data_IF_383981204053
#
_entry.id   IF_383981204053
#
_cell.length_a   1.000
_cell.length_b   1.000
_cell.length_c   1.000
_cell.angle_alpha   90.00
_cell.angle_beta   90.00
_cell.angle_gamma   90.00
#
_symmetry.space_group_name_H-M   'P 1'
#
loop_
_entity.id
_entity.type
_entity.pdbx_description
1 polymer ?
#
# COMPACT_ATOMS: atom_id res chain seq x y z
N UNK A 1 -6.26 -2.51 -24.25
CA UNK A 1 -7.41 -3.65 -23.90
C UNK A 1 -6.77 -3.91 -22.74
N UNK A 2 -6.11 -3.72 -21.85
CA UNK A 2 -5.99 -4.76 -20.48
C UNK A 2 -7.24 -3.63 -19.54
N UNK A 3 -7.18 -2.36 -19.60
CA UNK A 3 -8.02 -1.67 -18.83
C UNK A 3 -9.24 -1.68 -18.86
N UNK A 4 -10.27 -2.06 -20.24
CA UNK A 4 -11.47 -2.60 -20.71
C UNK A 4 -11.83 -3.56 -19.31
N UNK A 5 -11.19 -4.46 -19.69
CA UNK A 5 -11.75 -6.32 -19.31
C UNK A 5 -11.21 -5.99 -17.53
N UNK A 6 -10.82 -4.90 -16.98
CA UNK A 6 -10.42 -4.76 -15.13
C UNK A 6 -12.02 -4.10 -14.78
N UNK A 7 -12.20 -3.24 -15.36
CA UNK A 7 -13.80 -2.62 -14.94
C UNK A 7 -14.88 -3.38 -15.24
N UNK A 8 -14.79 -4.19 -15.96
CA UNK A 8 -15.96 -5.91 -16.20
C UNK A 8 -15.68 -6.67 -15.04
N UNK A 9 -15.10 -6.79 -14.68
CA UNK A 9 -14.50 -8.04 -13.72
C UNK A 9 -14.47 -7.15 -12.13
N UNK A 10 -14.32 -6.20 -11.93
CA UNK A 10 -15.50 -5.55 -10.68
C UNK A 10 -16.58 -5.20 -10.71
N UNK A 11 -17.43 -5.76 -11.55
CA UNK A 11 -18.78 -5.58 -11.18
C UNK A 11 -19.44 -6.62 -10.47
N UNK A 12 -18.62 -8.08 -10.35
CA UNK A 12 -18.67 -9.05 -10.25
C UNK A 12 -18.23 -9.66 -8.08
N UNK A 13 -17.95 -8.29 -7.74
CA UNK A 13 -17.46 -8.69 -6.68
C UNK A 13 -18.61 -9.16 -5.54
N UNK A 14 -17.72 -9.99 -4.72
CA UNK A 14 -18.88 -10.51 -3.51
C UNK A 14 -18.76 -10.07 -2.76
N UNK A 15 -19.76 -9.70 -1.53
CA UNK A 15 -20.05 -9.23 -0.38
C UNK A 15 -19.99 -7.66 -0.92
N UNK A 16 -20.91 -7.19 -1.37
CA UNK A 16 -20.98 -5.41 -1.64
C UNK A 16 -21.41 -4.77 -0.20
N UNK A 17 -22.14 -5.65 0.86
CA UNK A 17 -22.48 -4.97 1.94
C UNK A 17 -21.85 -4.52 2.60
N UNK A 18 -21.70 -3.00 3.19
CA UNK A 18 -20.90 -2.73 3.67
C UNK A 18 -20.92 -2.80 5.01
N UNK A 19 -22.35 -3.34 5.86
CA UNK A 19 -22.71 -3.56 7.14
C UNK A 19 -22.26 -4.90 7.62
N UNK A 20 -22.19 -5.90 6.43
CA UNK A 20 -21.75 -7.09 6.62
C UNK A 20 -20.55 -7.47 6.47
N UNK A 21 -20.09 -8.26 7.39
CA UNK A 21 -18.67 -7.81 7.38
C UNK A 21 -18.52 -10.11 7.00
N UNK A 22 -17.52 -10.87 5.63
CA UNK A 22 -18.14 -11.77 5.35
C UNK A 22 -17.07 -12.18 6.51
N UNK A 23 -17.35 -14.09 6.55
CA UNK A 23 -16.46 -14.52 7.19
C UNK A 23 -15.20 -15.45 6.35
N UNK A 24 -14.56 -15.77 6.63
CA UNK A 24 -13.51 -16.71 5.74
C UNK A 24 -14.64 -18.04 4.96
N UNK A 25 -15.33 -18.74 6.07
CA UNK A 25 -16.31 -19.90 5.55
C UNK A 25 -17.48 -19.51 4.54
N UNK A 26 -17.46 -17.83 4.83
CA UNK A 26 -18.93 -17.57 3.69
C UNK A 26 -18.23 -16.94 2.25
N UNK A 27 -16.59 -16.89 2.12
CA UNK A 27 -16.28 -17.12 1.16
C UNK A 27 -16.13 -17.94 0.49
N UNK A 28 -15.43 -19.33 1.02
CA UNK A 28 -15.35 -20.87 0.42
C UNK A 28 -16.71 -20.95 0.29
N UNK A 29 -17.90 -20.84 0.81
CA UNK A 29 -19.23 -21.51 0.38
C UNK A 29 -19.70 -20.76 -0.82
N UNK A 30 -19.75 -19.43 -1.28
CA UNK A 30 -19.80 -18.59 -2.34
C UNK A 30 -19.45 -18.42 -3.37
N UNK A 31 -17.71 -18.75 -3.54
CA UNK A 31 -17.07 -19.44 -4.47
C UNK A 31 -17.43 -20.53 -4.79
N UNK A 32 -17.00 -20.67 -6.42
CA UNK A 32 -17.20 -21.86 -7.40
C UNK A 32 -16.21 -22.77 -6.76
N UNK A 33 -16.02 -23.70 -6.72
CA UNK A 33 -15.26 -24.91 -6.60
C UNK A 33 -13.32 -24.73 -7.06
N UNK A 34 -13.59 -24.50 -8.23
CA UNK A 34 -11.63 -24.10 -8.28
C UNK A 34 -11.39 -22.73 -7.29
N UNK A 35 -12.38 -21.70 -7.30
CA UNK A 35 -12.20 -20.79 -6.67
C UNK A 35 -11.95 -20.71 -5.26
N UNK A 36 -12.65 -21.53 -4.71
CA UNK A 36 -12.84 -21.85 -3.37
C UNK A 36 -11.49 -22.79 -2.99
N UNK A 37 -11.21 -23.53 -3.36
CA UNK A 37 -10.05 -24.18 -3.38
C UNK A 37 -8.50 -22.79 -3.05
N UNK A 38 -8.61 -22.59 -4.26
CA UNK A 38 -7.64 -21.72 -4.21
C UNK A 38 -7.81 -20.47 -3.38
N UNK A 39 -8.74 -20.08 -3.02
CA UNK A 39 -8.97 -18.96 -1.88
C UNK A 39 -8.13 -19.74 -0.31
N UNK A 40 -8.64 -21.21 -0.07
CA UNK A 40 -8.34 -21.65 0.97
C UNK A 40 -7.08 -22.27 1.03
N UNK A 41 -6.07 -22.53 -0.19
CA UNK A 41 -5.04 -22.75 -0.30
C UNK A 41 -3.72 -21.79 -0.12
N UNK A 42 -4.31 -20.49 -0.81
CA UNK A 42 -3.48 -19.47 -0.67
C UNK A 42 -3.33 -19.11 1.17
N UNK A 43 -4.87 -18.55 1.47
CA UNK A 43 -4.71 -18.24 2.62
C UNK A 43 -4.05 -19.16 3.71
N UNK A 44 -3.79 -20.37 3.69
CA UNK A 44 -3.68 -21.21 4.23
C UNK A 44 -1.83 -21.13 4.05
N UNK A 45 -0.94 -21.26 2.88
CA UNK A 45 0.00 -20.87 2.68
C UNK A 45 0.91 -19.84 3.14
N UNK A 46 -0.15 -18.63 2.80
CA UNK A 46 0.43 -17.43 3.61
C UNK A 46 0.27 -17.04 5.04
N UNK A 47 -0.74 -17.40 5.53
CA UNK A 47 -0.83 -17.67 7.30
C UNK A 47 -0.02 -18.66 7.46
N UNK A 48 0.78 -19.22 6.96
CA UNK A 48 2.07 -20.30 7.37
C UNK A 48 3.09 -19.58 7.49
N UNK A 49 3.58 -18.37 6.66
CA UNK A 49 4.36 -17.29 7.06
C UNK A 49 4.52 -16.73 8.14
N UNK A 50 6.01 -16.89 9.22
CA UNK A 50 6.07 -16.34 10.49
C UNK A 50 5.42 -14.39 10.48
N UNK A 51 5.20 -14.53 11.12
CA UNK A 51 4.56 -12.91 11.74
C UNK A 51 3.49 -12.47 10.79
N UNK A 52 2.70 -13.06 9.78
CA UNK A 52 1.93 -12.94 8.88
C UNK A 52 0.47 -12.83 9.41
N UNK A 53 -0.18 -11.30 9.28
CA UNK A 53 -1.46 -11.59 10.16
C UNK A 53 -2.76 -11.45 8.86
N UNK A 54 -3.84 -11.63 8.77
CA UNK A 54 -5.02 -11.69 8.01
C UNK A 54 -5.80 -10.62 8.80
N UNK A 55 -6.79 -9.88 7.85
CA UNK A 55 -7.56 -9.22 8.17
C UNK A 55 -8.91 -8.39 7.00
N UNK A 56 -9.54 -8.72 7.37
CA UNK A 56 -11.15 -8.70 6.25
C UNK A 56 -11.31 -7.23 6.51
N UNK A 57 -11.06 -6.32 5.36
CA UNK A 57 -11.82 -4.99 5.75
C UNK A 57 -12.87 -4.75 4.24
N UNK A 58 -13.48 -3.60 4.23
CA UNK A 58 -14.11 -2.80 3.45
C UNK A 58 -13.72 -1.71 2.62
N UNK A 59 -13.19 -2.21 1.20
CA UNK A 59 -12.24 -1.33 0.52
C UNK A 59 -13.46 -0.26 -0.23
N UNK A 60 -14.20 0.21 -0.11
CA UNK A 60 -15.17 1.13 -0.83
C UNK A 60 -15.68 -0.32 -2.07
N UNK A 61 -16.79 0.32 -3.06
CA UNK A 61 -17.74 -0.19 -3.50
C UNK A 61 -16.68 -1.01 -5.08
N UNK A 62 -15.89 -0.30 -5.28
CA UNK A 62 -15.28 -1.08 -6.36
C UNK A 62 -14.20 -2.41 -5.66
N UNK A 63 -13.81 -2.81 -4.39
CA UNK A 63 -13.33 -3.73 -4.26
C UNK A 63 -13.86 -4.54 -3.12
N UNK A 64 -15.06 -4.10 -2.25
CA UNK A 64 -15.63 -4.18 -1.58
C UNK A 64 -15.12 -5.07 -0.11
N UNK A 65 -15.60 -6.05 0.48
CA UNK A 65 -14.65 -6.85 1.35
C UNK A 65 -13.54 -7.68 0.58
N UNK A 66 -12.35 -6.86 1.40
CA UNK A 66 -11.06 -7.45 1.05
C UNK A 66 -10.57 -8.96 1.54
N UNK A 67 -9.82 -9.64 1.67
CA UNK A 67 -8.78 -10.37 2.47
C UNK A 67 -7.26 -9.51 2.27
N UNK A 68 -6.76 -8.81 3.24
CA UNK A 68 -5.39 -8.23 3.51
C UNK A 68 -4.62 -9.17 4.15
N UNK A 69 -3.68 -9.37 3.92
CA UNK A 69 -2.24 -10.38 4.29
C UNK A 69 -1.17 -9.49 4.42
N UNK A 70 -0.68 -9.49 5.89
CA UNK A 70 0.32 -7.90 6.46
C UNK A 70 1.40 -8.74 7.16
N UNK A 71 2.91 -8.32 7.00
CA UNK A 71 4.31 -8.79 7.78
C UNK A 71 4.01 -7.28 8.64
N UNK A 72 4.42 -6.88 9.32
CA UNK A 72 5.03 -5.79 10.06
C UNK A 72 5.05 -4.44 9.72
N UNK A 73 3.54 -4.33 9.58
CA UNK A 73 2.99 -3.40 8.48
C UNK A 73 2.69 -3.31 7.27
N UNK A 74 3.39 -3.76 6.28
CA UNK A 74 3.94 -4.18 5.16
C UNK A 74 2.92 -4.73 4.08
N UNK A 75 2.07 -4.39 3.35
CA UNK A 75 0.82 -5.12 2.51
C UNK A 75 1.52 -6.05 1.72
N UNK A 76 1.59 -7.50 2.07
CA UNK A 76 1.94 -9.00 1.29
C UNK A 76 1.30 -8.84 0.35
N UNK A 77 -0.32 -9.48 0.44
CA UNK A 77 -1.43 -9.51 -0.26
C UNK A 77 -2.54 -9.17 -0.33
N UNK A 78 -3.53 -9.01 -1.46
CA UNK A 78 -4.59 -8.50 -1.04
C UNK A 78 -5.36 -10.08 -2.14
N UNK A 79 -6.72 -10.11 -1.49
CA UNK A 79 -7.87 -11.44 -2.19
C UNK A 79 -9.29 -11.16 -2.10
N UNK A 80 -9.62 -10.62 -3.87
CA UNK A 80 -10.61 -10.34 -3.84
C UNK A 80 -11.65 -11.35 -3.94
N UNK A 81 -12.88 -12.06 -3.73
CA UNK A 81 -13.54 -12.85 -3.96
C UNK A 81 -14.50 -12.42 -4.86
N UNK A 82 -14.75 -12.88 -6.38
CA UNK A 82 -15.37 -12.67 -7.09
C UNK A 82 -16.68 -13.70 -7.34
N UNK A 83 -18.23 -13.46 -8.04
CA UNK A 83 -19.14 -14.54 -8.08
C UNK A 83 -17.98 -15.53 -9.35
N UNK A 84 -17.56 -14.97 -10.41
CA UNK A 84 -17.32 -15.45 -11.84
C UNK A 84 -15.69 -16.53 -11.37
N UNK A 85 -14.86 -15.49 -10.06
CA UNK A 85 -13.17 -15.83 -10.32
C UNK A 85 -13.09 -15.60 -8.72
N UNK A 86 -11.49 -15.65 -8.34
CA UNK A 86 -10.79 -15.13 -7.20
C UNK A 86 -9.37 -14.11 -8.39
N UNK A 87 -9.07 -12.63 -7.68
CA UNK A 87 -8.06 -12.24 -7.98
C UNK A 87 -7.61 -12.02 -6.72
N UNK A 88 -5.88 -11.79 -7.25
CA UNK A 88 -5.01 -10.76 -5.82
C UNK A 88 -4.43 -9.60 -6.58
N UNK A 89 -3.95 -9.12 -5.62
CA UNK A 89 -3.12 -7.60 -5.45
C UNK A 89 -2.20 -7.74 -4.97
N UNK A 90 -1.05 -7.57 -5.22
CA UNK A 90 -0.27 -6.93 -4.54
C UNK A 90 0.59 -6.16 -4.63
N UNK A 91 1.77 -5.54 -3.70
CA UNK A 91 2.35 -4.44 -3.95
C UNK A 91 3.88 -4.71 -3.83
N UNK A 92 4.27 -4.14 -4.99
CA UNK A 92 6.27 -3.91 -5.07
C UNK A 92 6.69 -2.54 -4.53
N UNK A 93 7.45 -2.34 -3.50
CA UNK A 93 7.87 -0.79 -3.73
C UNK A 93 9.10 -0.95 -4.59
N UNK A 94 9.78 0.18 -5.08
CA UNK A 94 10.65 0.64 -5.82
C UNK A 94 11.96 -0.12 -5.65
N UNK A 95 12.42 -0.55 -4.32
CA UNK A 95 13.44 -1.06 -3.89
C UNK A 95 13.16 -2.83 -3.71
N UNK A 96 11.95 -3.74 -3.61
CA UNK A 96 11.28 -4.84 -3.76
C UNK A 96 12.23 -5.05 -5.52
N UNK A 97 11.76 -4.10 -6.45
CA UNK A 97 11.33 -4.52 -7.96
C UNK A 97 12.49 -5.20 -8.44
N UNK A 98 13.52 -4.28 -8.12
CA UNK A 98 14.55 -4.49 -9.16
C UNK A 98 14.83 -6.33 -8.26
N UNK A 99 14.86 -6.89 -7.45
CA UNK A 99 15.02 -8.05 -6.51
C UNK A 99 14.52 -9.52 -7.02
N UNK A 100 12.95 -8.70 -6.99
CA UNK A 100 11.69 -9.75 -7.53
C UNK A 100 12.28 -9.84 -9.28
N UNK A 101 11.98 -8.76 -9.88
CA UNK A 101 12.79 -9.04 -11.37
C UNK A 101 13.69 -9.75 -11.88
N UNK A 102 14.58 -9.65 -10.60
CA UNK A 102 16.07 -10.83 -10.99
C UNK A 102 16.09 -11.99 -10.39
N UNK A 103 15.25 -12.21 -9.63
CA UNK A 103 14.85 -13.91 -8.91
C UNK A 103 14.62 -14.65 -9.57
N UNK A 104 15.10 -15.68 -10.15
CA UNK A 104 15.01 -16.83 -10.90
C UNK A 104 13.78 -17.53 -10.74
N UNK A 105 12.98 -17.85 -9.58
CA UNK A 105 12.28 -18.89 -9.16
C UNK A 105 10.67 -18.12 -9.35
N UNK A 106 10.67 -16.67 -9.97
CA UNK A 106 9.77 -15.73 -10.16
C UNK A 106 9.43 -15.88 -12.00
N UNK A 107 8.06 -16.12 -11.88
CA UNK A 107 7.65 -16.36 -13.33
C UNK A 107 7.95 -15.13 -14.22
N UNK A 108 8.23 -15.00 -15.54
CA UNK A 108 8.13 -14.56 -16.62
C UNK A 108 7.21 -13.55 -16.64
N UNK A 109 5.79 -14.37 -16.71
CA UNK A 109 4.69 -14.07 -16.40
C UNK A 109 4.24 -13.11 -15.20
N UNK A 110 4.70 -13.28 -14.07
CA UNK A 110 4.82 -12.30 -12.63
C UNK A 110 5.34 -11.42 -13.04
N UNK A 111 6.59 -11.25 -13.60
CA UNK A 111 7.33 -10.22 -13.85
C UNK A 111 7.11 -9.34 -15.38
N UNK A 112 6.37 -9.91 -15.85
CA UNK A 112 5.67 -9.17 -16.88
C UNK A 112 4.44 -8.30 -16.62
N UNK A 113 3.57 -8.76 -15.30
CA UNK A 113 2.39 -8.19 -14.51
C UNK A 113 3.45 -6.95 -13.65
N UNK A 114 4.09 -7.16 -13.24
CA UNK A 114 4.84 -6.08 -12.05
C UNK A 114 5.24 -4.56 -13.31
N UNK A 115 5.68 -5.04 -14.43
CA UNK A 115 6.50 -4.41 -15.16
C UNK A 115 4.98 -3.28 -15.65
N UNK A 116 3.87 -4.02 -15.81
CA UNK A 116 2.51 -3.76 -16.10
C UNK A 116 2.09 -2.78 -15.26
N UNK A 117 2.18 -3.38 -14.32
CA UNK A 117 1.33 -2.76 -12.88
C UNK A 117 1.18 -1.66 -12.67
N UNK A 118 0.53 -0.99 -11.94
CA UNK A 118 0.00 0.61 -12.14
C UNK A 118 0.94 1.07 -11.31
N UNK A 119 1.92 2.54 -11.76
CA UNK A 119 2.96 2.95 -11.10
C UNK A 119 1.81 4.03 -10.00
N UNK A 120 1.90 4.00 -8.86
CA UNK A 120 1.41 5.07 -8.17
C UNK A 120 2.76 5.14 -6.56
N UNK A 121 2.83 6.39 -6.26
CA UNK A 121 3.78 6.47 -4.95
C UNK A 121 5.14 5.86 -5.14
N UNK A 122 5.71 6.01 -5.91
CA UNK A 122 7.12 4.79 -6.03
C UNK A 122 6.67 2.91 -5.56
N UNK A 123 5.42 2.58 -5.51
CA UNK A 123 4.76 1.45 -5.58
C UNK A 123 4.72 0.88 -6.82
N UNK A 124 4.32 0.06 -7.61
CA UNK A 124 3.35 -0.89 -8.35
C UNK A 124 2.40 -2.06 -7.75
N UNK A 125 1.52 -1.96 -8.32
CA UNK A 125 0.08 -1.88 -8.20
C UNK A 125 0.04 -3.25 -9.05
N UNK A 126 0.14 -4.65 -8.55
CA UNK A 126 -0.10 -5.58 -9.45
C UNK A 126 -1.51 -6.42 -9.33
N UNK A 127 -2.52 -6.77 -10.47
CA UNK A 127 -3.35 -7.23 -9.85
C UNK A 127 -3.20 -8.64 -10.81
N UNK A 128 -3.77 -9.80 -10.62
CA UNK A 128 -3.45 -11.06 -11.57
C UNK A 128 -5.11 -11.53 -10.87
N UNK A 129 -5.43 -12.62 -12.44
CA UNK A 129 -6.73 -13.17 -11.98
C UNK A 129 -6.22 -14.04 -11.71
N UNK A 130 -6.51 -15.29 -10.84
CA UNK A 130 -6.24 -16.51 -10.82
C UNK A 130 -7.59 -17.75 -10.83
N UNK A 131 -6.87 -17.83 -12.48
CA UNK A 131 -7.85 -19.33 -13.08
C UNK A 131 -7.05 -19.89 -12.68
N UNK A 132 -5.88 -20.45 -12.92
CA UNK A 132 -5.39 -21.80 -12.52
C UNK A 132 -4.46 -22.01 -11.53
N UNK A 133 -4.28 -23.17 -11.19
CA UNK A 133 -3.82 -23.92 -10.77
C UNK A 133 -1.67 -22.98 -10.68
N UNK A 134 -1.43 -23.15 -11.19
CA UNK A 134 0.19 -22.50 -11.85
C UNK A 134 -0.12 -21.05 -11.17
N UNK A 135 -1.31 -20.27 -12.22
CA UNK A 135 -0.99 -18.96 -11.33
C UNK A 135 -0.95 -18.67 -9.79
N UNK A 136 -1.74 -19.57 -8.67
CA UNK A 136 -1.92 -19.63 -7.68
C UNK A 136 -0.36 -20.32 -6.74
N UNK A 137 0.10 -21.28 -7.99
CA UNK A 137 2.09 -21.20 -7.41
C UNK A 137 2.68 -20.24 -7.52
N UNK A 138 2.63 -19.65 -8.61
CA UNK A 138 3.50 -18.36 -9.29
C UNK A 138 3.46 -17.53 -8.07
N UNK A 139 2.05 -16.90 -7.93
CA UNK A 139 1.80 -16.22 -7.13
C UNK A 139 2.38 -16.27 -5.53
N UNK A 140 1.67 -18.01 -5.37
CA UNK A 140 2.55 -17.88 -3.99
C UNK A 140 3.74 -18.03 -3.43
N UNK A 141 4.50 -18.72 -4.92
CA UNK A 141 5.66 -18.32 -4.95
C UNK A 141 6.46 -16.71 -5.02
N UNK A 142 6.37 -15.64 -5.41
CA UNK A 142 6.34 -14.04 -5.26
C UNK A 142 5.93 -13.71 -3.56
N UNK A 143 4.64 -14.17 -3.20
CA UNK A 143 4.60 -13.88 -1.60
C UNK A 143 5.76 -14.53 -0.56
N UNK A 144 6.15 -15.39 -0.98
CA UNK A 144 7.24 -16.33 0.03
C UNK A 144 8.31 -15.29 -0.17
N UNK A 145 8.77 -15.08 -1.53
CA UNK A 145 10.27 -14.47 -1.46
C UNK A 145 10.03 -13.01 -1.52
N UNK A 146 8.74 -12.63 -1.24
CA UNK A 146 8.68 -10.71 -0.88
C UNK A 146 8.72 -11.01 0.31
N UNK A 147 8.49 -11.95 1.47
CA UNK A 147 8.01 -12.19 3.03
C UNK A 147 9.22 -12.02 2.95
N UNK A 148 10.01 -13.15 2.69
CA UNK A 148 11.83 -13.47 2.70
C UNK A 148 12.22 -11.96 2.70
N UNK A 149 11.97 -11.21 1.54
CA UNK A 149 12.61 -9.80 1.55
C UNK A 149 12.59 -8.69 2.56
N UNK A 150 11.42 -9.02 3.24
CA UNK A 150 11.46 -8.22 4.03
C UNK A 150 11.35 -8.40 5.64
N UNK A 151 11.57 -9.99 5.73
CA UNK A 151 12.20 -10.71 7.00
C UNK A 151 13.59 -10.40 6.76
N UNK A 152 14.84 -9.98 6.04
CA UNK A 152 15.85 -10.06 5.73
C UNK A 152 16.54 -8.90 5.27
N UNK A 153 15.45 -8.17 4.99
CA UNK A 153 16.18 -6.44 4.92
C UNK A 153 16.30 -5.50 6.48
N UNK A 154 17.72 -5.33 6.21
CA UNK A 154 18.37 -4.29 7.29
C UNK A 154 17.18 -3.30 7.84
N UNK A 155 16.31 -3.48 8.53
CA UNK A 155 15.31 -2.34 9.10
C UNK A 155 16.31 -1.14 9.00
N UNK A 156 16.02 -0.30 8.89
CA UNK A 156 16.43 1.14 8.08
C UNK A 156 16.13 1.86 9.65
N UNK A 157 16.72 2.13 10.75
CA UNK A 157 16.36 2.78 11.93
C UNK A 157 16.38 3.94 11.56
N UNK A 158 15.00 4.22 12.18
CA UNK A 158 14.43 5.50 11.92
C UNK A 158 15.66 6.98 11.87
N UNK A 159 15.80 7.73 11.31
CA UNK A 159 16.79 8.32 10.93
C UNK A 159 16.62 9.73 12.30
N UNK A 160 17.19 9.54 13.65
CA UNK A 160 17.42 9.93 14.68
C UNK A 160 16.58 11.64 14.17
N UNK A 161 15.28 11.99 14.89
CA UNK A 161 14.69 13.20 14.41
C UNK A 161 15.64 14.29 14.84
N UNK A 162 16.10 14.89 13.69
CA UNK A 162 17.35 16.03 14.64
C UNK A 162 16.18 17.06 15.62
N UNK A 163 17.05 17.29 16.53
CA UNK A 163 16.37 17.67 17.74
C UNK A 163 16.12 19.21 17.30
N UNK A 164 15.02 19.06 17.76
CA UNK A 164 13.95 20.18 17.50
C UNK A 164 14.52 21.35 17.99
N UNK A 165 15.21 22.61 17.30
CA UNK A 165 16.52 23.48 18.34
C UNK A 165 14.94 24.46 19.12
N UNK A 166 15.15 23.76 20.27
CA UNK A 166 14.87 25.03 21.32
C UNK A 166 14.92 26.44 21.31
N UNK A 167 14.03 27.31 20.66
CA UNK A 167 14.35 28.80 20.54
C UNK A 167 14.41 29.15 21.92
N UNK A 168 14.90 29.30 22.47
CA UNK A 168 14.64 30.42 23.95
C UNK A 168 14.90 31.87 23.48
N UNK A 169 13.83 32.17 24.30
CA UNK A 169 13.09 33.59 24.83
C UNK A 169 14.27 33.91 25.11
N UNK A 170 15.23 34.63 24.35
CA UNK A 170 16.34 35.31 25.33
C UNK A 170 15.59 37.20 24.76
N UNK A 171 15.49 38.37 25.85
CA UNK A 171 15.24 39.29 26.33
C UNK A 171 14.33 40.66 25.37
N UNK A 172 13.55 40.80 25.43
CA UNK A 172 13.18 42.10 25.81
C UNK A 172 13.95 43.05 26.18
N UNK A 173 14.94 43.63 25.59
CA UNK A 173 15.47 44.54 26.51
C UNK A 173 14.81 45.98 25.78
N UNK A 174 13.55 46.75 26.04
CA UNK A 174 13.19 47.75 26.43
C UNK A 174 14.01 48.53 26.98
N UNK A 175 14.53 49.78 26.15
CA UNK A 175 15.25 51.15 26.13
C UNK A 175 14.36 52.05 26.10
N UNK A 176 14.08 53.28 26.48
CA UNK A 176 13.79 54.37 26.47
C UNK A 176 14.10 55.35 25.02
N UNK A 177 13.60 56.00 24.23
CA UNK A 177 14.11 57.04 23.65
C UNK A 177 14.74 58.38 24.46
N UNK A 178 15.79 59.14 24.64
CA UNK A 178 15.93 60.48 24.93
C UNK A 178 16.04 61.26 23.92
N UNK A 179 14.95 62.33 24.28
CA UNK A 179 14.81 63.36 22.89
C UNK A 179 15.53 64.38 23.62
N UNK A 180 16.22 65.03 22.83
CA UNK A 180 16.81 66.21 22.85
C UNK A 180 17.53 66.55 21.61
N UNK A 181 17.66 67.39 20.34
CA UNK A 181 16.74 68.47 20.17
C UNK A 181 17.77 68.72 19.24
N UNK A 182 17.40 69.79 17.74
CA UNK A 182 17.94 70.81 17.14
C UNK A 182 17.48 71.09 15.68
N UNK A 183 16.84 72.16 15.72
CA UNK A 183 16.50 73.03 14.84
C UNK A 183 16.58 72.80 13.32
N UNK A 184 15.64 73.20 12.82
CA UNK A 184 15.70 73.69 10.90
C UNK A 184 14.05 74.71 10.65
N UNK A 185 14.54 75.53 10.72
CA UNK A 185 14.04 77.03 10.42
C UNK A 185 13.48 76.65 8.63
N UNK A 186 11.93 76.66 8.56
CA UNK A 186 12.36 76.81 6.59
C UNK A 186 10.55 77.87 6.93
N UNK A 187 11.12 79.23 6.32
CA UNK A 187 9.87 80.47 5.92
C UNK A 187 9.25 79.76 4.24
N UNK A 188 8.08 80.02 4.15
CA UNK A 188 7.98 80.81 3.14
C UNK A 188 5.68 81.03 3.10
N UNK A 189 5.92 82.48 3.17
CA UNK A 189 4.90 83.31 2.74
C UNK A 189 4.52 83.54 1.43
N UNK A 190 3.56 83.15 1.03
CA UNK A 190 2.84 84.00 -0.31
C UNK A 190 3.17 84.00 -1.85
N UNK A 191 2.40 83.55 -2.06
CA UNK A 191 1.30 84.15 -3.23
C UNK A 191 0.24 83.23 -3.93
#
# INVERSE_FOLDING_TARGET
>A
MLYKQTQHYWKNVLFQDEEKTPTNLAAVKKLKKPFSQYFSQIRKEVLSLDGVKESIRYMGPTWAWTWIYEYDHEKLLFIHPHQEGLSATFIVSYSEESKILNAPQISADIKQSIRLGRNARNVRWVWLELKTDQRVKDLLETIRYKHHLLTTAPQEEPEPEEPVAVISPSDEHVSPPEGTGDDGQGNATGQ
#
